data_IF_801284540923
#
_entry.id   IF_801284540923
#
_cell.length_a   1.000
_cell.length_b   1.000
_cell.length_c   1.000
_cell.angle_alpha   90.00
_cell.angle_beta   90.00
_cell.angle_gamma   90.00
#
_symmetry.space_group_name_H-M   'P 1'
#
loop_
_entity.id
_entity.type
_entity.pdbx_description
1 polymer ?
2 non-polymer ?
3 non-polymer ?
4 water ?
#
# COMPACT_ATOMS: atom_id res chain seq x y z
N UNK A 1 22.26 8.82 -6.03
CA UNK A 1 21.18 7.80 -6.08
C UNK A 1 20.66 7.54 -4.67
N UNK A 2 19.35 7.34 -4.56
CA UNK A 2 18.69 7.05 -3.29
C UNK A 2 18.94 8.06 -2.14
N UNK A 3 19.31 9.28 -2.48
CA UNK A 3 19.23 10.34 -1.50
C UNK A 3 17.86 10.98 -1.71
N UNK A 4 16.94 10.78 -0.77
CA UNK A 4 15.58 11.28 -0.96
C UNK A 4 15.36 12.62 -0.26
N UNK A 5 16.43 13.35 0.03
CA UNK A 5 16.30 14.61 0.78
C UNK A 5 15.40 15.66 0.17
N UNK A 6 15.37 15.81 -1.14
CA UNK A 6 14.42 16.85 -1.56
C UNK A 6 13.16 16.30 -2.23
N UNK A 7 12.66 15.21 -1.64
CA UNK A 7 11.50 14.48 -2.18
C UNK A 7 10.44 14.39 -1.12
N UNK A 8 9.18 14.32 -1.55
CA UNK A 8 8.03 14.28 -0.68
C UNK A 8 7.14 13.14 -1.13
N UNK A 9 6.72 12.29 -0.18
CA UNK A 9 5.83 11.15 -0.50
C UNK A 9 4.61 11.17 0.39
N UNK A 10 3.47 10.79 -0.20
CA UNK A 10 2.25 10.64 0.58
C UNK A 10 2.12 9.15 0.87
N UNK A 11 1.94 8.83 2.15
CA UNK A 11 1.78 7.43 2.56
C UNK A 11 0.38 7.22 3.10
N UNK A 12 -0.34 6.26 2.50
CA UNK A 12 -1.73 6.00 2.89
C UNK A 12 -1.90 4.59 3.43
N UNK A 13 -2.50 4.49 4.62
CA UNK A 13 -2.79 3.19 5.20
C UNK A 13 -1.98 2.78 6.43
N UNK A 14 -1.21 3.71 7.02
CA UNK A 14 -0.61 3.41 8.35
C UNK A 14 -1.72 3.33 9.41
N UNK A 15 -1.76 2.21 10.13
CA UNK A 15 -2.67 2.10 11.27
C UNK A 15 -1.93 2.18 12.61
N UNK A 16 -0.76 1.53 12.68
CA UNK A 16 0.05 1.47 13.91
C UNK A 16 1.49 1.11 13.58
N UNK A 17 2.30 0.83 14.61
CA UNK A 17 3.74 0.61 14.41
C UNK A 17 4.03 -0.67 13.63
N UNK A 18 3.04 -1.55 13.53
CA UNK A 18 3.22 -2.81 12.80
C UNK A 18 2.77 -2.73 11.35
N UNK A 19 2.17 -1.60 10.97
CA UNK A 19 1.68 -1.45 9.58
C UNK A 19 2.82 -1.59 8.58
N UNK A 20 2.56 -2.31 7.49
CA UNK A 20 3.52 -2.35 6.41
C UNK A 20 3.93 -0.94 5.95
N UNK A 21 2.94 -0.05 5.83
CA UNK A 21 3.18 1.33 5.39
C UNK A 21 4.08 2.11 6.37
N UNK A 22 4.12 1.69 7.63
CA UNK A 22 5.07 2.32 8.58
C UNK A 22 6.52 1.86 8.36
N UNK A 23 6.69 0.61 7.92
CA UNK A 23 8.03 0.13 7.48
C UNK A 23 8.48 1.00 6.31
N UNK A 24 7.57 1.26 5.36
CA UNK A 24 7.82 2.15 4.22
C UNK A 24 8.22 3.54 4.74
N UNK A 25 7.42 4.09 5.66
CA UNK A 25 7.71 5.42 6.20
C UNK A 25 9.09 5.46 6.84
N UNK A 26 9.46 4.45 7.63
CA UNK A 26 10.76 4.46 8.31
C UNK A 26 11.91 4.48 7.32
N UNK A 27 11.80 3.65 6.29
CA UNK A 27 12.89 3.58 5.30
C UNK A 27 13.00 4.92 4.52
N UNK A 28 11.88 5.43 4.02
CA UNK A 28 11.89 6.69 3.25
C UNK A 28 12.40 7.81 4.15
N UNK A 29 11.94 7.82 5.39
CA UNK A 29 12.41 8.83 6.36
C UNK A 29 13.93 8.78 6.57
N UNK A 30 14.48 7.57 6.70
CA UNK A 30 15.92 7.44 6.93
C UNK A 30 16.71 7.89 5.72
N UNK A 31 16.09 7.79 4.55
CA UNK A 31 16.68 8.24 3.30
C UNK A 31 16.53 9.76 3.10
N UNK A 32 15.83 10.43 4.03
CA UNK A 32 15.77 11.89 4.01
C UNK A 32 14.49 12.49 3.46
N UNK A 33 13.52 11.65 3.09
CA UNK A 33 12.29 12.15 2.48
C UNK A 33 11.39 12.92 3.44
N UNK A 34 10.65 13.89 2.89
CA UNK A 34 9.56 14.53 3.64
C UNK A 34 8.33 13.67 3.45
N UNK A 35 7.59 13.42 4.53
CA UNK A 35 6.45 12.50 4.44
C UNK A 35 5.13 13.14 4.81
N UNK A 36 4.08 12.76 4.08
CA UNK A 36 2.72 13.19 4.33
C UNK A 36 1.95 11.88 4.58
N UNK A 37 1.09 11.88 5.59
CA UNK A 37 0.34 10.70 6.02
C UNK A 37 -1.16 10.95 5.90
N UNK A 38 -1.89 9.95 5.44
CA UNK A 38 -3.34 10.03 5.48
C UNK A 38 -3.92 8.96 6.42
N UNK A 39 -5.15 9.18 6.87
CA UNK A 39 -5.83 8.28 7.79
C UNK A 39 -7.33 8.42 7.57
N UNK A 40 -8.09 7.40 7.95
CA UNK A 40 -9.48 7.31 7.55
C UNK A 40 -10.41 8.18 8.39
N UNK A 41 -10.30 8.04 9.71
CA UNK A 41 -11.22 8.66 10.67
C UNK A 41 -10.47 9.56 11.66
N UNK A 42 -11.09 10.65 12.09
CA UNK A 42 -10.44 11.58 13.02
C UNK A 42 -10.02 10.90 14.32
N UNK A 43 -10.82 9.93 14.77
CA UNK A 43 -10.42 9.14 15.95
C UNK A 43 -8.97 8.60 15.91
N UNK A 44 -8.39 8.38 14.72
CA UNK A 44 -7.03 7.81 14.61
C UNK A 44 -5.88 8.84 14.56
N UNK A 45 -6.23 10.13 14.48
CA UNK A 45 -5.22 11.16 14.21
C UNK A 45 -4.15 11.24 15.30
N UNK A 46 -4.60 11.24 16.56
CA UNK A 46 -3.68 11.44 17.68
C UNK A 46 -2.66 10.31 17.80
N UNK A 47 -3.13 9.06 17.81
CA UNK A 47 -2.22 7.91 17.86
C UNK A 47 -1.26 7.91 16.67
N UNK A 48 -1.74 8.34 15.51
CA UNK A 48 -0.89 8.42 14.32
C UNK A 48 0.16 9.52 14.42
N UNK A 49 -0.25 10.70 14.90
CA UNK A 49 0.69 11.80 15.16
C UNK A 49 1.80 11.32 16.10
N UNK A 50 1.38 10.64 17.16
CA UNK A 50 2.27 10.18 18.21
C UNK A 50 3.22 9.15 17.65
N UNK A 51 2.66 8.16 16.94
CA UNK A 51 3.49 7.17 16.27
C UNK A 51 4.55 7.83 15.38
N UNK A 52 4.12 8.81 14.60
CA UNK A 52 4.99 9.50 13.60
C UNK A 52 6.08 10.43 14.17
N UNK A 53 5.91 10.91 15.41
CA UNK A 53 6.98 11.60 16.14
C UNK A 53 8.27 10.76 16.22
N UNK A 54 8.14 9.44 16.13
CA UNK A 54 9.29 8.55 16.13
C UNK A 54 10.23 8.85 14.98
N UNK A 55 9.68 9.37 13.88
CA UNK A 55 10.49 9.70 12.70
C UNK A 55 11.17 11.06 12.82
N UNK A 56 10.76 11.85 13.79
CA UNK A 56 11.38 13.15 14.06
C UNK A 56 11.32 14.07 12.84
N UNK A 57 10.20 14.02 12.11
CA UNK A 57 10.02 14.87 10.93
C UNK A 57 9.84 16.30 11.43
N UNK A 58 10.43 17.27 10.73
CA UNK A 58 10.40 18.66 11.21
C UNK A 58 9.00 19.25 11.24
N UNK A 59 8.10 18.68 10.43
CA UNK A 59 6.71 19.11 10.33
C UNK A 59 5.83 17.87 10.23
N UNK A 60 4.73 17.85 10.98
CA UNK A 60 3.77 16.75 10.96
C UNK A 60 2.65 17.01 9.94
N UNK A 61 2.71 16.36 8.79
CA UNK A 61 1.71 16.55 7.72
C UNK A 61 0.74 15.39 7.69
N UNK A 62 -0.48 15.58 8.21
CA UNK A 62 -1.48 14.52 8.32
C UNK A 62 -2.85 14.96 7.82
N UNK A 63 -3.51 14.10 7.06
CA UNK A 63 -4.77 14.45 6.39
C UNK A 63 -5.79 13.34 6.53
N UNK A 64 -7.02 13.70 6.93
CA UNK A 64 -8.12 12.75 7.02
C UNK A 64 -8.72 12.53 5.63
N UNK A 65 -8.55 11.31 5.10
CA UNK A 65 -9.10 10.95 3.79
C UNK A 65 -9.68 9.56 3.87
N UNK A 66 -11.00 9.47 3.74
CA UNK A 66 -11.68 8.20 3.60
C UNK A 66 -11.81 7.96 2.10
N UNK A 67 -11.15 6.91 1.62
CA UNK A 67 -11.04 6.70 0.18
C UNK A 67 -12.38 6.25 -0.44
N UNK A 68 -13.36 5.98 0.40
CA UNK A 68 -14.74 5.71 -0.08
C UNK A 68 -15.46 6.97 -0.55
N UNK A 69 -14.90 8.12 -0.21
CA UNK A 69 -15.50 9.42 -0.55
C UNK A 69 -14.70 10.12 -1.63
N UNK A 70 -15.32 10.33 -2.80
CA UNK A 70 -14.68 11.10 -3.87
C UNK A 70 -14.25 12.49 -3.37
N UNK A 71 -15.18 13.18 -2.69
CA UNK A 71 -14.95 14.52 -2.14
C UNK A 71 -13.71 14.55 -1.23
N UNK A 72 -13.60 13.57 -0.34
CA UNK A 72 -12.48 13.54 0.61
C UNK A 72 -11.15 13.29 -0.08
N UNK A 73 -11.14 12.45 -1.11
CA UNK A 73 -9.91 12.18 -1.86
C UNK A 73 -9.46 13.42 -2.69
N UNK A 74 -10.40 14.00 -3.42
CA UNK A 74 -10.13 15.21 -4.19
C UNK A 74 -9.68 16.36 -3.28
N UNK A 75 -10.46 16.63 -2.25
CA UNK A 75 -10.20 17.76 -1.36
C UNK A 75 -8.87 17.59 -0.61
N UNK A 76 -8.63 16.35 -0.18
CA UNK A 76 -7.40 15.96 0.54
C UNK A 76 -6.14 16.19 -0.26
N UNK A 77 -6.06 15.63 -1.47
CA UNK A 77 -4.88 15.88 -2.30
C UNK A 77 -4.73 17.36 -2.71
N UNK A 78 -5.85 18.02 -2.96
CA UNK A 78 -5.79 19.46 -3.21
C UNK A 78 -5.19 20.18 -2.00
N UNK A 79 -5.63 19.85 -0.78
CA UNK A 79 -5.05 20.49 0.40
C UNK A 79 -3.56 20.16 0.59
N UNK A 80 -3.18 18.90 0.32
CA UNK A 80 -1.77 18.53 0.34
C UNK A 80 -0.95 19.39 -0.62
N UNK A 81 -1.45 19.62 -1.84
CA UNK A 81 -0.72 20.43 -2.79
C UNK A 81 -0.57 21.88 -2.30
N UNK A 82 -1.62 22.41 -1.71
CA UNK A 82 -1.57 23.78 -1.16
C UNK A 82 -0.58 23.91 0.01
N UNK A 83 -0.51 22.88 0.86
CA UNK A 83 0.30 22.93 2.06
C UNK A 83 1.77 22.60 1.84
N UNK A 84 2.05 21.60 1.01
CA UNK A 84 3.42 21.08 0.86
C UNK A 84 3.96 21.23 -0.56
N UNK A 85 3.07 21.44 -1.51
CA UNK A 85 3.48 21.58 -2.90
C UNK A 85 3.37 20.28 -3.67
N UNK A 86 4.14 20.16 -4.74
CA UNK A 86 4.14 18.97 -5.54
C UNK A 86 4.81 17.83 -4.81
N UNK A 87 4.43 16.61 -5.15
CA UNK A 87 5.01 15.43 -4.51
C UNK A 87 5.74 14.52 -5.51
N UNK A 88 6.51 13.58 -4.99
CA UNK A 88 7.27 12.67 -5.83
C UNK A 88 6.65 11.30 -5.96
N UNK A 89 5.70 10.99 -5.09
CA UNK A 89 5.02 9.71 -5.17
C UNK A 89 4.05 9.43 -4.05
N UNK A 90 3.37 8.29 -4.17
CA UNK A 90 2.34 7.84 -3.24
C UNK A 90 2.58 6.39 -2.92
N UNK A 91 2.51 6.04 -1.64
CA UNK A 91 2.52 4.64 -1.23
C UNK A 91 1.12 4.30 -0.71
N UNK A 92 0.48 3.33 -1.37
CA UNK A 92 -0.90 2.94 -1.08
C UNK A 92 -0.91 1.58 -0.39
N UNK A 93 -1.47 1.53 0.82
CA UNK A 93 -1.51 0.32 1.63
C UNK A 93 -2.89 0.23 2.29
N UNK A 94 -3.93 0.29 1.49
CA UNK A 94 -5.28 0.33 2.01
C UNK A 94 -6.02 -0.88 1.46
N UNK A 95 -6.65 -1.64 2.34
CA UNK A 95 -7.49 -2.77 1.94
C UNK A 95 -8.54 -2.99 3.00
N UNK A 96 -9.71 -3.45 2.59
CA UNK A 96 -10.72 -3.88 3.54
C UNK A 96 -11.74 -4.82 2.92
N UNK A 97 -12.16 -5.80 3.72
CA UNK A 97 -13.36 -6.60 3.45
C UNK A 97 -14.02 -6.85 4.78
N UNK A 98 -15.35 -7.03 4.79
CA UNK A 98 -16.04 -7.50 6.00
C UNK A 98 -15.44 -8.82 6.49
N UNK A 99 -15.21 -8.90 7.79
CA UNK A 99 -14.60 -10.10 8.37
C UNK A 99 -15.34 -11.38 8.02
N UNK A 100 -16.66 -11.29 7.91
CA UNK A 100 -17.48 -12.47 7.62
C UNK A 100 -17.11 -13.08 6.27
N UNK A 101 -16.55 -12.24 5.39
CA UNK A 101 -16.18 -12.64 4.04
C UNK A 101 -14.78 -13.25 3.95
N UNK A 102 -14.04 -13.21 5.06
CA UNK A 102 -12.67 -13.76 5.12
C UNK A 102 -12.59 -15.10 5.84
N UNK A 103 -13.71 -15.80 5.90
CA UNK A 103 -13.76 -17.08 6.58
C UNK A 103 -14.83 -17.96 5.95
N UNK A 104 -15.70 -17.33 5.17
CA UNK A 104 -16.82 -18.09 4.62
C UNK A 104 -16.40 -19.15 3.60
N UNK A 105 -17.43 -19.71 2.99
CA UNK A 105 -17.28 -20.24 1.66
C UNK A 105 -17.40 -19.01 0.77
N UNK A 106 -16.40 -18.83 -0.11
CA UNK A 106 -16.40 -17.71 -1.03
C UNK A 106 -17.69 -17.61 -1.87
N UNK A 107 -18.26 -18.75 -2.29
CA UNK A 107 -19.51 -18.74 -3.08
C UNK A 107 -20.69 -18.09 -2.36
N UNK A 108 -20.58 -17.94 -1.05
CA UNK A 108 -21.65 -17.33 -0.27
C UNK A 108 -21.50 -15.81 -0.12
N UNK A 109 -20.47 -15.24 -0.75
CA UNK A 109 -20.22 -13.80 -0.63
C UNK A 109 -21.39 -12.98 -1.13
N UNK A 110 -21.78 -11.99 -0.33
CA UNK A 110 -22.85 -11.07 -0.73
C UNK A 110 -22.36 -10.07 -1.78
N UNK A 111 -23.28 -9.56 -2.58
CA UNK A 111 -22.95 -8.50 -3.52
C UNK A 111 -22.33 -7.29 -2.84
N UNK A 112 -22.91 -6.90 -1.71
CA UNK A 112 -22.46 -5.71 -0.99
C UNK A 112 -21.03 -5.93 -0.47
N UNK A 113 -20.74 -7.12 0.09
CA UNK A 113 -19.39 -7.43 0.60
C UNK A 113 -18.36 -7.45 -0.52
N UNK A 114 -18.74 -8.05 -1.65
CA UNK A 114 -17.88 -8.06 -2.84
C UNK A 114 -17.53 -6.66 -3.34
N UNK A 115 -18.54 -5.83 -3.53
CA UNK A 115 -18.32 -4.48 -4.03
C UNK A 115 -17.59 -3.59 -3.05
N UNK A 116 -17.87 -3.76 -1.75
CA UNK A 116 -17.14 -3.06 -0.68
C UNK A 116 -15.63 -3.29 -0.79
N UNK A 117 -15.23 -4.56 -0.93
CA UNK A 117 -13.82 -4.93 -1.05
C UNK A 117 -13.21 -4.31 -2.28
N UNK A 118 -13.96 -4.36 -3.40
CA UNK A 118 -13.46 -3.75 -4.65
C UNK A 118 -13.28 -2.24 -4.51
N UNK A 119 -14.26 -1.60 -3.90
CA UNK A 119 -14.26 -0.15 -3.71
C UNK A 119 -13.03 0.32 -2.92
N UNK A 120 -12.86 -0.21 -1.72
CA UNK A 120 -11.74 0.20 -0.85
C UNK A 120 -10.37 -0.30 -1.32
N UNK A 121 -10.31 -1.55 -1.74
CA UNK A 121 -9.04 -2.23 -1.99
C UNK A 121 -8.50 -2.07 -3.40
N UNK A 122 -9.38 -1.71 -4.34
CA UNK A 122 -8.98 -1.53 -5.73
C UNK A 122 -9.32 -0.17 -6.34
N UNK A 123 -10.60 0.22 -6.37
CA UNK A 123 -10.94 1.51 -6.93
C UNK A 123 -10.19 2.66 -6.23
N UNK A 124 -9.93 2.54 -4.93
CA UNK A 124 -9.22 3.61 -4.21
C UNK A 124 -7.92 4.00 -4.91
N UNK A 125 -7.18 3.01 -5.44
CA UNK A 125 -5.96 3.31 -6.16
C UNK A 125 -6.19 4.19 -7.40
N UNK A 126 -7.27 3.93 -8.12
CA UNK A 126 -7.60 4.66 -9.36
C UNK A 126 -7.83 6.14 -9.06
N UNK A 127 -8.71 6.44 -8.10
CA UNK A 127 -9.03 7.85 -7.78
C UNK A 127 -7.83 8.53 -7.13
N UNK A 128 -7.12 7.82 -6.25
CA UNK A 128 -5.90 8.38 -5.65
C UNK A 128 -4.90 8.75 -6.75
N UNK A 129 -4.73 7.86 -7.74
CA UNK A 129 -3.77 8.13 -8.81
C UNK A 129 -4.18 9.36 -9.61
N UNK A 130 -5.46 9.50 -9.88
CA UNK A 130 -5.95 10.62 -10.69
C UNK A 130 -5.73 11.95 -9.94
N UNK A 131 -5.97 11.95 -8.63
CA UNK A 131 -5.83 13.18 -7.83
C UNK A 131 -4.37 13.45 -7.52
N UNK A 132 -3.60 12.40 -7.25
CA UNK A 132 -2.18 12.57 -7.00
C UNK A 132 -1.40 13.06 -8.20
N UNK A 133 -1.82 12.66 -9.42
CA UNK A 133 -1.12 13.06 -10.66
C UNK A 133 -1.09 14.59 -10.81
N UNK A 134 -2.14 15.24 -10.30
CA UNK A 134 -2.27 16.72 -10.30
C UNK A 134 -1.11 17.37 -9.54
N UNK A 135 -0.56 16.63 -8.58
CA UNK A 135 0.61 17.07 -7.81
C UNK A 135 1.92 16.54 -8.36
N UNK A 136 1.87 15.91 -9.53
CA UNK A 136 3.09 15.33 -10.09
C UNK A 136 3.30 15.73 -11.55
N UNK A 137 3.31 17.04 -11.83
CA UNK A 137 3.38 17.51 -13.21
C UNK A 137 4.68 17.12 -13.93
N UNK A 138 5.77 16.88 -13.20
CA UNK A 138 6.98 16.38 -13.85
C UNK A 138 7.16 14.86 -13.69
N UNK A 139 6.12 14.19 -13.21
CA UNK A 139 6.17 12.74 -13.07
C UNK A 139 6.36 12.31 -11.63
N UNK A 140 6.44 11.00 -11.42
CA UNK A 140 6.45 10.46 -10.04
C UNK A 140 6.27 8.96 -10.07
N UNK A 141 6.06 8.39 -8.89
CA UNK A 141 5.96 6.94 -8.73
C UNK A 141 4.83 6.62 -7.75
N UNK A 142 3.95 5.70 -8.14
CA UNK A 142 2.85 5.24 -7.26
C UNK A 142 3.03 3.75 -7.00
N UNK A 143 2.96 3.34 -5.73
CA UNK A 143 3.18 1.94 -5.36
C UNK A 143 2.02 1.46 -4.50
N UNK A 144 1.51 0.27 -4.80
CA UNK A 144 0.41 -0.32 -4.04
C UNK A 144 0.83 -1.64 -3.43
N UNK A 145 0.19 -2.03 -2.33
CA UNK A 145 0.53 -3.28 -1.65
C UNK A 145 -0.44 -4.37 -2.04
N UNK A 146 0.12 -5.51 -2.41
CA UNK A 146 -0.71 -6.67 -2.74
C UNK A 146 -0.25 -7.96 -2.03
N UNK A 147 -0.93 -9.07 -2.29
CA UNK A 147 -0.64 -10.34 -1.67
C UNK A 147 -0.83 -11.44 -2.70
N UNK A 148 -0.07 -12.52 -2.56
CA UNK A 148 -0.10 -13.65 -3.49
C UNK A 148 -1.53 -14.19 -3.70
N UNK A 149 -2.42 -13.95 -2.74
CA UNK A 149 -3.84 -14.33 -2.90
C UNK A 149 -4.56 -13.65 -4.04
N UNK A 150 -3.96 -12.60 -4.61
CA UNK A 150 -4.50 -12.01 -5.83
C UNK A 150 -4.08 -12.79 -7.09
N UNK A 151 -3.06 -13.64 -6.96
CA UNK A 151 -2.55 -14.46 -8.09
C UNK A 151 -3.00 -15.91 -8.05
N UNK A 152 -3.34 -16.40 -6.85
CA UNK A 152 -3.71 -17.80 -6.64
C UNK A 152 -4.80 -17.83 -5.59
N UNK A 153 -5.65 -18.84 -5.62
CA UNK A 153 -6.68 -18.98 -4.59
C UNK A 153 -6.02 -19.54 -3.32
N UNK A 154 -5.98 -18.69 -2.30
CA UNK A 154 -5.44 -19.03 -0.97
C UNK A 154 -6.65 -19.26 -0.01
N UNK A 155 -6.59 -20.26 0.86
CA UNK A 155 -7.75 -20.56 1.70
C UNK A 155 -8.12 -19.37 2.60
N UNK A 156 -9.43 -19.12 2.70
CA UNK A 156 -10.00 -18.02 3.48
C UNK A 156 -9.84 -16.61 2.94
N UNK A 157 -8.86 -16.37 2.06
CA UNK A 157 -8.63 -14.99 1.61
C UNK A 157 -9.81 -14.47 0.78
N UNK A 158 -10.49 -15.40 0.11
CA UNK A 158 -11.81 -15.17 -0.47
C UNK A 158 -11.98 -13.85 -1.23
N UNK A 159 -12.92 -13.01 -0.79
CA UNK A 159 -13.22 -11.74 -1.49
C UNK A 159 -11.98 -10.82 -1.60
N UNK A 160 -11.05 -10.92 -0.65
CA UNK A 160 -9.83 -10.10 -0.73
C UNK A 160 -8.89 -10.56 -1.85
N UNK A 161 -8.92 -11.85 -2.14
CA UNK A 161 -8.17 -12.41 -3.26
C UNK A 161 -8.66 -11.82 -4.58
N UNK A 162 -9.99 -11.77 -4.75
CA UNK A 162 -10.55 -11.15 -5.95
C UNK A 162 -10.25 -9.63 -5.99
N UNK A 163 -10.31 -8.97 -4.83
CA UNK A 163 -9.97 -7.55 -4.73
C UNK A 163 -8.53 -7.30 -5.06
N UNK A 164 -7.62 -8.17 -4.61
CA UNK A 164 -6.20 -7.98 -4.96
C UNK A 164 -5.92 -8.26 -6.45
N UNK A 165 -6.59 -9.25 -7.04
CA UNK A 165 -6.42 -9.47 -8.50
C UNK A 165 -6.85 -8.22 -9.28
N UNK A 166 -7.94 -7.61 -8.84
CA UNK A 166 -8.46 -6.35 -9.39
C UNK A 166 -7.43 -5.24 -9.20
N UNK A 167 -6.92 -5.08 -7.98
CA UNK A 167 -5.84 -4.11 -7.71
C UNK A 167 -4.62 -4.32 -8.65
N UNK A 168 -4.21 -5.57 -8.83
CA UNK A 168 -3.04 -5.87 -9.64
C UNK A 168 -3.24 -5.50 -11.12
N UNK A 169 -4.45 -5.73 -11.63
CA UNK A 169 -4.78 -5.27 -12.99
C UNK A 169 -4.91 -3.73 -13.04
N UNK A 170 -5.47 -3.13 -11.99
CA UNK A 170 -5.57 -1.66 -11.82
C UNK A 170 -4.17 -1.04 -11.99
N UNK A 171 -3.17 -1.64 -11.34
CA UNK A 171 -1.79 -1.18 -11.43
C UNK A 171 -1.31 -1.18 -12.91
N UNK A 172 -1.58 -2.27 -13.64
CA UNK A 172 -1.12 -2.34 -15.05
C UNK A 172 -1.84 -1.29 -15.92
N UNK A 173 -3.16 -1.17 -15.74
CA UNK A 173 -3.93 -0.17 -16.52
C UNK A 173 -3.53 1.27 -16.20
N UNK A 174 -3.32 1.56 -14.93
CA UNK A 174 -2.78 2.87 -14.56
C UNK A 174 -1.39 3.09 -15.11
N UNK A 175 -0.53 2.07 -15.09
CA UNK A 175 0.83 2.19 -15.63
C UNK A 175 0.76 2.60 -17.12
N UNK A 176 -0.12 1.94 -17.86
CA UNK A 176 -0.31 2.23 -19.29
C UNK A 176 -0.83 3.66 -19.52
N UNK A 177 -1.79 4.07 -18.71
CA UNK A 177 -2.46 5.34 -18.89
C UNK A 177 -1.54 6.50 -18.50
N UNK A 178 -0.78 6.30 -17.43
CA UNK A 178 0.02 7.39 -16.85
C UNK A 178 1.46 7.42 -17.28
N UNK A 179 1.95 6.35 -17.89
CA UNK A 179 3.30 6.29 -18.41
C UNK A 179 3.71 7.52 -19.22
N UNK A 180 2.87 7.97 -20.17
CA UNK A 180 3.20 9.16 -20.96
C UNK A 180 3.38 10.43 -20.13
N UNK A 181 2.83 10.45 -18.92
CA UNK A 181 3.00 11.55 -17.98
C UNK A 181 4.22 11.33 -17.05
N UNK A 182 5.03 10.32 -17.38
CA UNK A 182 6.21 9.93 -16.61
C UNK A 182 5.83 9.57 -15.19
N UNK A 183 4.65 8.98 -15.03
CA UNK A 183 4.25 8.44 -13.70
C UNK A 183 4.27 6.91 -13.79
N UNK A 184 5.08 6.30 -12.94
CA UNK A 184 5.20 4.84 -12.87
C UNK A 184 4.24 4.30 -11.81
N UNK A 185 3.71 3.10 -12.03
CA UNK A 185 2.74 2.53 -11.10
C UNK A 185 3.11 1.06 -10.97
N UNK A 186 3.35 0.62 -9.73
CA UNK A 186 3.87 -0.70 -9.47
C UNK A 186 3.23 -1.26 -8.20
N UNK A 187 3.39 -2.56 -7.97
CA UNK A 187 2.87 -3.19 -6.77
C UNK A 187 3.99 -3.92 -6.05
N UNK A 188 3.84 -4.03 -4.73
CA UNK A 188 4.66 -4.97 -3.96
C UNK A 188 3.77 -6.06 -3.42
N UNK A 189 4.10 -7.29 -3.77
CA UNK A 189 3.42 -8.45 -3.21
C UNK A 189 4.14 -8.89 -1.94
N UNK A 190 3.66 -8.42 -0.80
CA UNK A 190 4.33 -8.73 0.47
C UNK A 190 3.94 -10.12 0.94
N UNK A 191 4.91 -10.85 1.51
CA UNK A 191 4.57 -12.09 2.22
C UNK A 191 3.79 -11.75 3.46
N UNK A 192 3.22 -12.75 4.12
CA UNK A 192 2.42 -12.51 5.33
C UNK A 192 3.25 -11.89 6.44
N UNK A 193 2.66 -10.90 7.08
CA UNK A 193 3.28 -10.18 8.20
C UNK A 193 2.22 -10.00 9.28
N UNK A 194 2.60 -10.25 10.52
CA UNK A 194 1.69 -10.04 11.64
C UNK A 194 1.46 -8.54 11.87
N UNK A 195 0.33 -8.05 11.41
CA UNK A 195 -0.07 -6.66 11.58
C UNK A 195 -1.53 -6.67 12.07
N UNK A 196 -2.12 -5.48 12.22
CA UNK A 196 -3.55 -5.35 12.54
C UNK A 196 -4.45 -6.06 11.51
N UNK A 197 -4.01 -6.17 10.27
CA UNK A 197 -4.82 -6.85 9.25
C UNK A 197 -4.75 -8.39 9.37
N UNK A 198 -3.96 -8.90 10.31
CA UNK A 198 -3.93 -10.33 10.60
C UNK A 198 -4.86 -10.67 11.75
N UNK A 199 -5.40 -9.63 12.39
CA UNK A 199 -6.23 -9.82 13.60
C UNK A 199 -7.58 -10.46 13.26
N UNK A 200 -7.86 -11.58 13.93
CA UNK A 200 -9.07 -12.37 13.67
C UNK A 200 -8.91 -13.41 12.57
N UNK A 201 -7.81 -13.36 11.83
CA UNK A 201 -7.52 -14.33 10.77
C UNK A 201 -7.06 -15.65 11.39
N UNK A 202 -7.93 -16.66 11.34
CA UNK A 202 -7.60 -17.95 11.92
C UNK A 202 -6.47 -18.62 11.16
N UNK A 203 -5.63 -19.34 11.90
CA UNK A 203 -4.53 -20.08 11.30
C UNK A 203 -3.40 -19.21 10.80
N UNK A 204 -3.35 -17.94 11.23
CA UNK A 204 -2.30 -17.05 10.74
C UNK A 204 -0.90 -17.56 11.09
N UNK A 205 -0.74 -18.13 12.29
CA UNK A 205 0.56 -18.70 12.64
C UNK A 205 0.95 -19.88 11.77
N UNK A 206 -0.05 -20.61 11.27
CA UNK A 206 0.19 -21.70 10.33
C UNK A 206 0.71 -21.17 8.99
N UNK A 207 0.15 -20.04 8.53
CA UNK A 207 0.64 -19.39 7.30
C UNK A 207 2.12 -19.00 7.47
N UNK A 208 2.43 -18.34 8.59
CA UNK A 208 3.81 -17.94 8.90
C UNK A 208 4.75 -19.13 8.97
N UNK A 209 4.26 -20.23 9.56
CA UNK A 209 5.07 -21.44 9.63
C UNK A 209 5.37 -22.04 8.27
N UNK A 210 4.41 -22.01 7.36
CA UNK A 210 4.62 -22.58 6.02
C UNK A 210 5.72 -21.83 5.25
N UNK A 211 5.75 -20.50 5.38
CA UNK A 211 6.79 -19.70 4.71
C UNK A 211 8.15 -20.08 5.25
N UNK A 212 8.26 -20.11 6.58
CA UNK A 212 9.50 -20.48 7.24
C UNK A 212 10.02 -21.83 6.79
N UNK A 213 9.11 -22.76 6.53
CA UNK A 213 9.50 -24.12 6.22
C UNK A 213 9.75 -24.34 4.73
N UNK A 214 9.05 -23.56 3.90
CA UNK A 214 9.07 -23.82 2.46
C UNK A 214 9.71 -22.75 1.56
N UNK A 215 9.69 -21.49 1.99
CA UNK A 215 10.19 -20.41 1.11
C UNK A 215 11.71 -20.56 0.99
N UNK A 216 12.27 -20.19 -0.16
CA UNK A 216 13.72 -20.23 -0.35
C UNK A 216 14.55 -19.69 0.83
N UNK A 217 14.21 -18.54 1.41
CA UNK A 217 15.06 -17.98 2.48
C UNK A 217 14.75 -18.60 3.85
N UNK A 218 13.76 -19.47 3.87
CA UNK A 218 13.36 -20.20 5.09
C UNK A 218 13.15 -19.27 6.28
N UNK A 219 12.50 -18.15 6.01
CA UNK A 219 12.16 -17.18 7.03
C UNK A 219 11.07 -16.28 6.48
N UNK A 220 10.38 -15.60 7.37
CA UNK A 220 9.38 -14.65 6.97
C UNK A 220 10.03 -13.28 6.76
N UNK A 221 9.32 -12.41 6.08
CA UNK A 221 9.81 -11.05 5.82
C UNK A 221 9.24 -10.07 6.82
N UNK A 222 9.75 -8.85 6.83
CA UNK A 222 9.15 -7.86 7.71
C UNK A 222 8.85 -6.54 7.00
N UNK A 223 8.27 -5.60 7.73
CA UNK A 223 7.77 -4.37 7.15
C UNK A 223 8.91 -3.53 6.59
N UNK A 224 10.08 -3.57 7.23
CA UNK A 224 11.24 -2.81 6.73
C UNK A 224 11.73 -3.39 5.40
N UNK A 225 11.64 -4.71 5.25
CA UNK A 225 12.05 -5.31 3.99
C UNK A 225 11.14 -4.82 2.83
N UNK A 226 9.82 -4.74 3.09
CA UNK A 226 8.89 -4.18 2.12
C UNK A 226 9.23 -2.71 1.90
N UNK A 227 9.54 -1.98 2.98
CA UNK A 227 9.91 -0.57 2.85
C UNK A 227 11.16 -0.34 1.98
N UNK A 228 12.14 -1.24 2.04
CA UNK A 228 13.35 -1.07 1.22
C UNK A 228 13.04 -1.25 -0.28
N UNK A 229 12.16 -2.19 -0.57
CA UNK A 229 11.74 -2.37 -1.96
C UNK A 229 10.86 -1.19 -2.37
N UNK A 230 10.05 -0.68 -1.45
CA UNK A 230 9.26 0.50 -1.78
C UNK A 230 10.12 1.73 -2.08
N UNK A 231 11.26 1.87 -1.41
CA UNK A 231 12.18 2.99 -1.69
C UNK A 231 12.74 2.86 -3.10
N UNK A 232 13.15 1.66 -3.48
CA UNK A 232 13.62 1.39 -4.82
C UNK A 232 12.53 1.81 -5.83
N UNK A 233 11.30 1.34 -5.63
CA UNK A 233 10.19 1.61 -6.58
C UNK A 233 9.79 3.08 -6.61
N UNK A 234 9.88 3.75 -5.46
CA UNK A 234 9.48 5.16 -5.37
C UNK A 234 10.55 6.11 -5.89
N UNK A 235 11.79 5.64 -5.96
CA UNK A 235 12.93 6.43 -6.37
C UNK A 235 13.21 6.22 -7.86
N UNK A 236 14.21 6.96 -8.35
CA UNK A 236 14.65 6.85 -9.75
C UNK A 236 15.49 5.61 -10.02
N UNK A 237 15.85 4.86 -8.98
CA UNK A 237 16.54 3.57 -9.20
C UNK A 237 15.71 2.67 -10.10
N UNK A 238 14.39 2.80 -9.99
CA UNK A 238 13.46 1.95 -10.72
C UNK A 238 12.92 2.64 -11.98
N UNK A 239 13.70 3.55 -12.55
CA UNK A 239 13.17 4.40 -13.62
C UNK A 239 12.60 3.68 -14.85
N UNK A 240 13.13 2.52 -15.18
CA UNK A 240 12.58 1.80 -16.38
C UNK A 240 11.50 0.77 -16.03
N UNK A 241 11.01 0.80 -14.79
CA UNK A 241 10.13 -0.27 -14.29
C UNK A 241 8.74 0.25 -14.00
N UNK A 242 7.74 -0.31 -14.69
CA UNK A 242 6.37 0.08 -14.42
C UNK A 242 5.41 -1.06 -14.78
N UNK A 243 4.25 -1.06 -14.12
CA UNK A 243 3.26 -2.13 -14.21
C UNK A 243 3.76 -3.47 -13.66
N UNK A 244 4.80 -3.42 -12.83
CA UNK A 244 5.45 -4.61 -12.28
C UNK A 244 4.88 -4.91 -10.88
N UNK A 245 5.03 -6.16 -10.44
CA UNK A 245 4.56 -6.60 -9.14
C UNK A 245 5.78 -7.35 -8.57
N UNK A 246 6.49 -6.72 -7.64
CA UNK A 246 7.69 -7.33 -7.07
C UNK A 246 7.34 -8.10 -5.79
N UNK A 247 7.74 -9.37 -5.73
CA UNK A 247 7.43 -10.20 -4.55
C UNK A 247 8.52 -10.00 -3.48
N UNK A 248 8.09 -9.54 -2.30
CA UNK A 248 9.00 -9.40 -1.14
C UNK A 248 8.48 -10.42 -0.13
N UNK A 249 8.97 -11.65 -0.28
CA UNK A 249 8.26 -12.77 0.35
C UNK A 249 9.18 -13.96 0.59
N UNK A 250 10.48 -13.69 0.65
CA UNK A 250 11.50 -14.72 0.90
C UNK A 250 11.56 -15.76 -0.22
N UNK A 251 11.02 -15.40 -1.39
CA UNK A 251 11.02 -16.31 -2.55
C UNK A 251 9.80 -17.22 -2.66
N UNK A 252 8.82 -17.06 -1.78
CA UNK A 252 7.68 -17.99 -1.73
C UNK A 252 6.91 -18.10 -3.06
N UNK A 253 6.80 -16.97 -3.76
CA UNK A 253 6.10 -16.91 -5.05
C UNK A 253 6.75 -17.85 -6.08
N UNK A 254 8.04 -18.18 -5.90
CA UNK A 254 8.79 -18.92 -6.90
C UNK A 254 8.75 -20.44 -6.71
N UNK A 255 8.11 -20.90 -5.65
CA UNK A 255 8.09 -22.34 -5.33
C UNK A 255 6.68 -22.91 -5.31
N UNK A 256 6.62 -24.23 -5.40
CA UNK A 256 5.36 -24.98 -5.29
C UNK A 256 5.67 -26.36 -4.73
X LIG B 1 -0.06 -10.10 6.01
X LIG B 1 -0.25 -8.91 5.79
X LIG B 1 -0.59 -8.08 6.76
X LIG B 1 -0.17 -8.43 4.36
X LIG B 1 -0.91 -7.30 3.98
X LIG B 1 0.60 -9.11 3.42
X LIG B 1 0.59 -8.64 2.09
X LIG B 1 -0.15 -7.53 1.77
X LIG B 1 -0.89 -6.88 2.70
X LIG B 1 -1.61 -5.67 2.26
X LIG B 1 -3.04 -5.41 2.70
X LIG B 1 -3.97 -6.03 1.85
X LIG B 1 -3.14 -3.89 2.60
X LIG B 1 -3.36 -3.42 1.27
X LIG B 1 -0.91 -4.56 2.83
X LIG B 1 -1.76 -3.41 2.96
X LIG B 1 -1.69 -2.82 4.38
X LIG B 1 -1.76 -3.90 5.30
X LIG B 1 -1.43 -3.78 6.87
X LIG B 1 -0.22 -2.88 7.06
X LIG B 1 -1.39 -5.24 7.25
X LIG B 1 -2.81 -3.09 7.32
X LIG B 1 -3.08 -2.21 8.65
X LIG B 1 -1.80 -2.11 9.45
X LIG B 1 -4.36 -2.71 9.26
X LIG B 1 -3.48 -0.81 7.99
X LIG B 1 -4.73 -0.71 7.32
X LIG B 1 -4.97 0.72 6.89
X LIG B 1 -5.53 1.57 8.02
X LIG B 1 -4.91 2.85 7.83
X LIG B 1 -5.29 4.27 8.51
X LIG B 1 -6.67 4.66 8.05
X LIG B 1 -5.21 4.01 10.00
X LIG B 1 -4.23 5.16 7.89
X LIG B 1 -5.89 0.81 5.79
X LIG B 1 -6.83 1.83 6.12
X LIG B 1 -6.99 1.59 7.61
X LIG B 1 -7.80 2.55 8.28
X LIG B 1 -8.16 1.79 5.49
X LIG B 1 -8.78 2.81 4.91
X LIG B 1 -8.29 4.16 4.70
X LIG B 1 -9.09 5.04 4.06
X LIG B 1 -10.32 4.71 3.63
X LIG B 1 -10.08 2.39 4.44
X LIG B 1 -10.85 3.46 3.77
X LIG B 1 -12.08 3.18 3.31
X LIG B 1 -10.20 1.09 4.79
X LIG B 1 -9.04 0.76 5.44
X LIG C 1 -4.60 -8.37 2.81
X LIG C 1 -4.53 -8.91 3.91
X LIG C 1 -5.57 -8.58 4.98
X LIG C 1 -6.68 -7.76 4.39
X LIG C 1 -7.85 -7.55 5.34
X LIG C 1 -7.85 -8.06 6.64
X LIG C 1 -8.96 -7.81 7.45
X LIG C 1 -9.05 -8.33 8.90
X LIG C 1 -9.91 -7.35 9.70
X LIG C 1 -8.93 -6.84 4.85
X LIG C 1 -10.01 -6.59 5.61
X LIG C 1 -10.09 -7.04 6.90
X LIG C 1 -11.19 -6.79 7.66
X LIG C 1 -11.19 -6.93 8.99
X LIG C 1 -12.21 -6.68 9.63
X LIG C 1 -3.57 -9.79 4.23
X LIG C 1 -2.66 -10.24 3.18
X LIG C 1 -3.35 -10.41 5.56
X LIG C 1 -4.22 -11.63 5.46
X LIG C 1 -5.58 -11.65 5.63
X LIG C 1 -6.08 -12.95 5.41
X LIG C 1 -5.01 -13.88 5.05
X LIG C 1 -3.81 -13.01 5.10
X LIG C 1 -2.46 -13.61 4.81
X LIG C 1 -7.42 -13.36 5.48
X LIG C 1 -7.65 -14.71 5.22
X LIG C 1 -6.62 -15.60 4.88
X LIG C 1 -5.27 -15.23 4.80
#
# INVERSE_FOLDING_TARGET
>A
MLNLENKTYVIMGIANKRSIAFGVAKVLDQLGAKLVFTYRKERSRKELEKLLEQLNQPEAHLYQIDVQSDEEVINGFEQIGKDVGNIDGVYHSIAFANMEDLRGRFSETSREGFLLAQDISSYSLTIVAHEAKKLMPEGGSIVATTYLGGEFAVQNYNVMGVAKASLEANVKYLALDLGPDNIRVNAISAGPIRTLSAKGVGGFNTILKEIKERAPLKRNVDQVEVGKTAAYLLSDLSSGVTGENIHVDSGFHAIK
>B hetero
1 0WD O7N C7N N7N C3N C2N C4N C5N C6N N1N C1M C2M O2M C3M O3M O4M C4M C5M O5M PN O1N O2N O3P PA O1A O2A O5B C5B C4B C3B O3B P2' OP2 OP1 OP3 O4B C1B C2B O2B N9A C4A N3A C2A N1A C5A C6A N6A N7A C8A
>C hetero
1 0WE O2 C1 C17 C18 C19 C24 C23 C26 C25 C20 N21 C22 N36 C37 O28 N3 C4 C5 C6 O10 C9 C8 C7 C38 C14 C13 C12 C11
#
